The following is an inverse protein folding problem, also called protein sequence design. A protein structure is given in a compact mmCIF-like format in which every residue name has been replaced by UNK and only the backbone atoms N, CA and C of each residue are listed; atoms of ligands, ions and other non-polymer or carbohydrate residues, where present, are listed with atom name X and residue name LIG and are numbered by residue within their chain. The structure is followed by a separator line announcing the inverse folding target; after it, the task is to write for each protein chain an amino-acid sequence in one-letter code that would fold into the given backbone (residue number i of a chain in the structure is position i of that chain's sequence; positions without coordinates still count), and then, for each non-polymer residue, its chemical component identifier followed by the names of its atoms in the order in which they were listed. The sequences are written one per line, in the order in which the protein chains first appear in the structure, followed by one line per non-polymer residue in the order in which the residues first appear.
data_IF_326895541164
#
_entry.id   IF_326895541164
#
_cell.length_a   1.000
_cell.length_b   1.000
_cell.length_c   1.000
_cell.angle_alpha   90.00
_cell.angle_beta   90.00
_cell.angle_gamma   90.00
#
_symmetry.space_group_name_H-M   'P 1'
#
loop_
_entity.id
_entity.type
_entity.pdbx_description
1 polymer ?
#
# COMPACT_ATOMS: atom_id res chain seq x y z
N UNK A 1 0.44 -5.67 -16.37
CA UNK A 1 0.98 -5.99 -14.79
C UNK A 1 1.39 -4.09 -14.28
N UNK A 2 1.35 -4.59 -12.90
CA UNK A 2 2.08 -2.51 -12.42
C UNK A 2 3.47 -2.64 -12.56
N UNK A 3 3.66 -1.72 -12.19
CA UNK A 3 5.45 -1.34 -12.02
C UNK A 3 6.11 -1.82 -10.87
N UNK A 4 5.09 -1.28 -9.97
CA UNK A 4 4.84 -2.42 -8.65
C UNK A 4 5.49 -3.58 -8.54
N UNK A 5 4.51 -4.49 -9.24
CA UNK A 5 4.72 -5.94 -9.19
C UNK A 5 6.15 -6.11 -10.41
N UNK A 6 6.59 -5.54 -11.44
CA UNK A 6 7.75 -5.71 -11.70
C UNK A 6 9.09 -4.87 -11.10
N UNK A 7 8.60 -4.18 -10.00
CA UNK A 7 9.85 -3.75 -9.36
C UNK A 7 10.81 -4.74 -8.20
N UNK A 8 9.10 -5.32 -7.58
CA UNK A 8 9.02 -6.34 -6.36
C UNK A 8 10.11 -7.64 -7.02
N UNK A 9 9.87 -8.23 -8.04
CA UNK A 9 10.41 -9.02 -8.77
C UNK A 9 11.93 -8.95 -9.62
N UNK A 10 12.32 -7.61 -10.11
CA UNK A 10 13.65 -6.95 -10.04
C UNK A 10 14.29 -6.64 -9.03
N UNK A 11 13.95 -6.80 -7.94
CA UNK A 11 14.42 -6.61 -6.71
C UNK A 11 14.65 -7.42 -6.13
N UNK A 12 14.06 -8.80 -6.13
CA UNK A 12 14.75 -10.21 -5.91
C UNK A 12 15.53 -10.90 -7.06
N UNK A 13 15.43 -10.87 -8.01
CA UNK A 13 16.39 -11.18 -9.22
C UNK A 13 17.42 -10.11 -8.94
N UNK A 14 17.78 -9.22 -8.53
CA UNK A 14 19.17 -8.27 -8.24
C UNK A 14 19.74 -9.13 -7.05
N UNK A 15 18.65 -9.42 -5.74
CA UNK A 15 19.30 -10.02 -5.05
C UNK A 15 19.75 -11.23 -5.20
N UNK A 16 19.52 -12.12 -6.15
CA UNK A 16 20.10 -13.53 -6.54
C UNK A 16 20.93 -13.34 -7.53
N UNK A 17 21.13 -12.49 -8.35
CA UNK A 17 22.14 -12.28 -9.07
C UNK A 17 23.26 -12.41 -8.22
N UNK A 18 23.31 -11.08 -7.42
CA UNK A 18 24.31 -10.85 -6.35
C UNK A 18 24.79 -12.33 -5.67
N UNK A 19 24.02 -13.20 -4.89
CA UNK A 19 24.25 -14.05 -4.28
C UNK A 19 24.72 -15.25 -5.27
N UNK A 20 24.56 -15.64 -6.26
CA UNK A 20 25.27 -15.97 -7.43
C UNK A 20 26.14 -15.86 -7.96
N UNK A 21 26.82 -14.50 -8.11
CA UNK A 21 27.91 -13.94 -8.21
C UNK A 21 28.58 -14.23 -7.18
N UNK A 22 28.34 -13.98 -6.24
CA UNK A 22 28.96 -14.63 -5.00
C UNK A 22 29.44 -15.80 -4.57
N UNK A 23 29.25 -16.71 -5.71
CA UNK A 23 29.19 -18.48 -5.74
C UNK A 23 28.76 -18.92 -5.00
N UNK A 24 27.70 -18.39 -4.03
CA UNK A 24 26.55 -19.46 -3.39
C UNK A 24 25.39 -19.98 -4.09
N UNK A 25 25.02 -21.34 -4.20
CA UNK A 25 24.52 -21.89 -4.50
C UNK A 25 22.94 -21.36 -4.53
N UNK A 26 21.70 -21.15 -4.96
CA UNK A 26 20.83 -21.01 -5.04
C UNK A 26 19.73 -22.43 -4.86
N UNK A 27 18.67 -22.07 -4.12
CA UNK A 27 18.04 -22.98 -4.34
C UNK A 27 17.48 -23.56 -5.45
N UNK A 28 16.85 -25.09 -5.97
CA UNK A 28 16.36 -24.88 -7.16
C UNK A 28 14.99 -24.23 -7.77
N UNK A 29 14.30 -24.48 -6.74
CA UNK A 29 12.94 -23.21 -6.91
C UNK A 29 13.46 -21.85 -7.03
N UNK A 30 13.97 -20.95 -6.33
CA UNK A 30 14.90 -19.76 -6.80
C UNK A 30 15.40 -19.90 -7.93
N UNK A 31 15.96 -20.42 -8.46
CA UNK A 31 16.72 -20.50 -9.59
C UNK A 31 16.27 -20.59 -11.05
N UNK A 32 14.57 -21.42 -10.66
CA UNK A 32 13.48 -21.24 -11.96
C UNK A 32 12.92 -19.98 -11.79
N UNK A 33 12.56 -19.98 -10.68
CA UNK A 33 12.13 -18.03 -10.68
C UNK A 33 12.82 -16.79 -11.30
N UNK A 34 14.31 -16.88 -10.73
CA UNK A 34 15.61 -16.17 -11.34
C UNK A 34 15.48 -16.06 -12.71
N UNK A 35 15.38 -17.32 -13.43
CA UNK A 35 15.22 -17.63 -14.87
C UNK A 35 13.89 -17.15 -15.63
N UNK A 36 12.78 -17.34 -15.19
CA UNK A 36 11.38 -16.93 -14.88
C UNK A 36 11.89 -15.10 -15.10
N UNK A 37 12.18 -14.60 -13.91
CA UNK A 37 12.14 -13.21 -13.69
C UNK A 37 13.55 -12.54 -15.20
N UNK A 38 14.72 -13.02 -15.34
CA UNK A 38 15.47 -12.88 -15.81
C UNK A 38 14.79 -12.56 -17.45
N UNK A 39 14.02 -13.74 -17.77
CA UNK A 39 13.67 -13.87 -19.88
C UNK A 39 12.59 -12.41 -19.53
N UNK A 40 11.99 -12.17 -18.46
CA UNK A 40 10.25 -11.25 -18.35
C UNK A 40 11.39 -9.80 -18.48
N UNK A 41 12.09 -9.53 -17.95
CA UNK A 41 12.74 -8.79 -17.66
C UNK A 41 13.81 -7.88 -18.60
N UNK A 42 14.34 -8.60 -19.14
CA UNK A 42 15.62 -8.72 -20.24
C UNK A 42 15.22 -7.37 -20.78
N UNK A 43 14.26 -6.90 -21.18
CA UNK A 43 14.10 -5.77 -22.36
C UNK A 43 13.58 -4.68 -21.51
N UNK A 44 13.26 -4.75 -19.74
CA UNK A 44 12.72 -3.58 -18.98
C UNK A 44 14.20 -3.36 -18.37
N UNK A 45 15.01 -2.08 -18.72
CA UNK A 45 15.83 -1.90 -18.16
C UNK A 45 15.29 -1.13 -16.72
N UNK A 46 14.47 -0.02 -16.59
CA UNK A 46 14.51 1.23 -16.20
C UNK A 46 13.79 0.53 -14.54
N UNK A 47 13.00 -0.73 -14.45
CA UNK A 47 12.63 -1.32 -13.14
C UNK A 47 14.05 -2.66 -12.74
N UNK A 48 14.76 -2.96 -14.03
CA UNK A 48 15.95 -3.71 -13.76
C UNK A 48 16.86 -3.17 -12.64
N UNK A 49 17.22 -1.63 -13.18
CA UNK A 49 18.03 -0.92 -12.60
C UNK A 49 17.61 -0.17 -10.86
N UNK A 50 16.11 0.25 -10.99
CA UNK A 50 15.55 0.08 -10.02
C UNK A 50 15.61 -1.11 -8.71
N UNK A 51 15.45 -2.31 -9.50
CA UNK A 51 15.60 -3.24 -8.40
C UNK A 51 17.45 -3.40 -7.61
N UNK A 52 18.23 -2.72 -9.13
CA UNK A 52 19.27 -3.29 -8.58
C UNK A 52 19.72 -1.81 -7.26
N UNK A 53 19.44 -0.62 -7.57
CA UNK A 53 20.03 0.08 -6.64
C UNK A 53 19.10 -0.30 -5.22
N UNK A 54 18.10 -0.99 -5.16
CA UNK A 54 17.15 -0.99 -3.69
C UNK A 54 18.56 -1.96 -3.05
N UNK A 55 19.25 -2.92 -3.69
CA UNK A 55 19.93 -4.10 -2.74
C UNK A 55 21.34 -3.30 -1.88
N UNK A 56 21.43 -2.27 -2.35
CA UNK A 56 22.89 -1.62 -0.85
C UNK A 56 22.01 -1.20 0.50
N UNK A 57 20.87 -0.27 0.19
CA UNK A 57 19.96 -0.66 1.25
C UNK A 57 19.63 -1.52 2.13
N UNK A 58 18.73 -2.58 1.42
CA UNK A 58 18.74 -3.58 1.79
C UNK A 58 19.69 -4.37 2.85
N UNK A 59 20.97 -4.81 2.26
CA UNK A 59 22.37 -5.15 2.96
C UNK A 59 22.38 -3.87 3.98
N UNK A 60 22.33 -2.85 3.90
CA UNK A 60 22.45 -2.10 5.23
C UNK A 60 22.23 -2.48 6.10
N UNK A 61 20.62 -2.20 5.41
CA UNK A 61 19.86 -2.70 6.79
C UNK A 61 19.99 -4.12 7.61
N UNK A 62 21.22 -4.94 7.04
CA UNK A 62 21.18 -6.18 7.53
C UNK A 62 20.23 -7.50 6.87
N UNK A 63 19.71 -7.47 5.68
CA UNK A 63 18.50 -8.23 4.75
C UNK A 63 20.06 -9.25 4.06
N UNK A 64 19.64 -10.36 4.67
CA UNK A 64 20.46 -11.54 4.20
C UNK A 64 19.70 -12.17 2.71
N UNK A 65 20.69 -11.31 1.43
CA UNK A 65 19.79 -11.54 0.06
C UNK A 65 19.95 -13.26 -0.02
N UNK A 66 20.55 -13.79 0.67
CA UNK A 66 20.77 -15.48 0.72
C UNK A 66 19.10 -15.87 1.02
N UNK A 67 18.37 -15.76 1.62
CA UNK A 67 17.18 -15.74 2.24
C UNK A 67 16.36 -14.80 1.49
N UNK A 68 16.44 -13.87 0.49
CA UNK A 68 15.38 -13.10 -0.17
C UNK A 68 14.20 -14.21 -1.26
N UNK A 69 13.35 -13.94 -1.17
CA UNK A 69 11.93 -14.98 -1.70
C UNK A 69 11.01 -13.88 -1.94
N UNK A 70 10.51 -13.88 -3.26
CA UNK A 70 9.35 -13.37 -3.86
C UNK A 70 8.40 -14.28 -3.31
N UNK A 71 7.04 -13.07 -2.59
CA UNK A 71 6.18 -13.85 -1.55
C UNK A 71 5.13 -13.51 -1.95
N UNK A 72 5.04 -12.08 -3.05
CA UNK A 72 3.51 -11.61 -3.55
C UNK A 72 2.66 -12.58 -5.06
N UNK A 73 1.69 -11.92 -5.14
CA UNK A 73 0.60 -12.45 -5.69
C UNK A 73 -0.11 -13.77 -5.78
N UNK A 74 0.21 -14.87 -5.48
CA UNK A 74 -0.18 -16.24 -5.51
C UNK A 74 -1.53 -16.59 -4.71
N UNK A 75 -1.54 -15.61 -3.78
CA UNK A 75 -2.51 -15.40 -2.46
C UNK A 75 -3.48 -14.51 -2.67
N UNK A 76 -5.05 -14.95 -2.50
CA UNK A 76 -6.16 -13.83 -2.03
C UNK A 76 -7.16 -13.87 -1.22
N UNK A 77 -7.11 -12.99 -0.18
CA UNK A 77 -6.89 -11.62 -0.61
C UNK A 77 -5.33 -11.53 -0.60
N UNK A 78 -4.37 -10.47 -1.30
CA UNK A 78 -3.36 -10.37 -1.92
C UNK A 78 -2.46 -9.78 -0.66
N UNK A 79 -1.41 -10.48 -0.02
CA UNK A 79 -0.80 -10.34 1.33
C UNK A 79 -0.23 -9.16 0.98
N UNK A 80 0.33 -8.30 2.00
CA UNK A 80 1.09 -6.79 2.09
C UNK A 80 2.32 -7.26 1.89
N UNK A 81 3.16 -8.08 2.25
CA UNK A 81 4.18 -8.51 1.94
C UNK A 81 4.68 -9.09 0.60
N UNK A 82 5.52 -8.47 -0.22
CA UNK A 82 5.76 -8.66 -1.55
C UNK A 82 7.28 -9.73 -1.32
N UNK A 83 8.43 -9.78 -0.62
CA UNK A 83 9.31 -10.07 -0.84
C UNK A 83 9.36 -10.37 0.97
N UNK A 84 10.17 -11.52 1.46
CA UNK A 84 10.40 -12.43 2.46
C UNK A 84 11.92 -12.38 2.30
N UNK A 85 12.65 -12.19 3.31
CA UNK A 85 14.22 -12.49 3.55
C UNK A 85 14.14 -12.83 5.05
N UNK A 86 14.21 -13.68 5.64
CA UNK A 86 14.21 -13.79 6.96
C UNK A 86 13.10 -13.33 7.90
N UNK A 87 13.53 -12.54 8.80
CA UNK A 87 12.58 -11.70 9.62
C UNK A 87 11.76 -10.43 9.31
N UNK A 88 12.72 -10.24 7.78
CA UNK A 88 12.46 -9.09 7.05
C UNK A 88 10.95 -9.42 5.66
N UNK A 89 9.52 -8.80 6.62
CA UNK A 89 8.89 -8.85 5.43
C UNK A 89 8.69 -7.26 4.71
N UNK A 90 8.76 -7.57 3.32
CA UNK A 90 9.17 -6.09 2.95
C UNK A 90 7.65 -6.14 1.76
N UNK A 91 7.19 -4.89 1.93
CA UNK A 91 6.07 -4.74 1.44
C UNK A 91 6.74 -3.22 0.07
N UNK A 92 6.67 -3.62 -1.29
CA UNK A 92 7.42 -3.22 -2.32
C UNK A 92 6.39 -2.00 -3.18
N UNK A 93 7.34 -1.15 -3.07
CA UNK A 93 6.54 0.02 -3.87
C UNK A 93 6.94 1.30 -4.58
N UNK A 94 6.75 1.44 -5.72
CA UNK A 94 6.89 2.31 -6.93
C UNK A 94 6.18 4.00 -6.80
N UNK A 95 7.10 5.06 -6.61
CA UNK A 95 6.55 5.37 -6.01
C UNK A 95 6.37 6.96 -7.60
N UNK A 96 7.01 6.56 -8.19
CA UNK A 96 6.93 7.85 -9.42
C UNK A 96 5.91 8.69 -9.89
N UNK A 97 4.62 7.89 -9.45
CA UNK A 97 3.48 8.75 -10.00
C UNK A 97 2.47 8.43 -8.97
N UNK A 98 2.54 8.62 -7.72
CA UNK A 98 1.94 8.38 -6.23
C UNK A 98 2.65 7.23 -5.88
N UNK A 99 2.26 6.58 -4.46
CA UNK A 99 2.65 5.93 -3.65
C UNK A 99 1.15 5.27 -2.96
N UNK A 100 1.32 4.01 -3.76
CA UNK A 100 0.04 3.26 -3.65
C UNK A 100 -0.09 2.50 -1.69
N UNK A 101 -0.51 2.91 -0.53
CA UNK A 101 -0.53 2.49 0.68
C UNK A 101 -1.25 0.90 0.43
N UNK A 102 -2.48 0.98 -0.09
CA UNK A 102 -3.57 -0.20 -0.55
C UNK A 102 -4.45 0.00 -1.36
N UNK A 103 -4.83 -0.51 -2.27
CA UNK A 103 -6.17 -0.75 -2.96
C UNK A 103 -7.11 -1.68 -3.07
N UNK A 104 -8.51 -1.97 -3.40
CA UNK A 104 -9.30 -2.84 -3.20
C UNK A 104 -10.24 -3.07 -3.09
N UNK A 105 -11.37 -3.88 -3.78
CA UNK A 105 -12.73 -3.61 -3.70
C UNK A 105 -13.29 -2.58 -2.45
N UNK A 106 -14.31 -1.12 -2.82
CA UNK A 106 -14.75 -0.54 -1.79
C UNK A 106 -15.23 -1.04 -0.18
N UNK A 107 -15.52 -2.63 -0.36
CA UNK A 107 -15.88 -3.30 1.06
C UNK A 107 -14.52 -3.83 1.92
N UNK A 108 -13.70 -3.56 1.10
CA UNK A 108 -12.42 -4.35 1.42
C UNK A 108 -11.74 -3.21 2.29
N UNK A 109 -11.90 -2.15 1.14
CA UNK A 109 -10.99 -0.93 1.95
C UNK A 109 -11.61 0.12 3.20
N UNK A 110 -12.85 0.09 3.27
CA UNK A 110 -13.58 0.42 4.31
C UNK A 110 -13.90 -0.53 5.59
N UNK A 111 -13.67 -1.91 5.33
CA UNK A 111 -12.65 -3.15 6.30
C UNK A 111 -11.76 -2.70 6.87
N UNK A 112 -10.74 -2.33 6.25
CA UNK A 112 -9.70 -2.03 6.45
C UNK A 112 -9.42 -0.47 7.48
N UNK A 113 -10.42 0.45 7.16
CA UNK A 113 -10.60 1.60 7.86
C UNK A 113 -11.19 1.12 9.09
N UNK A 114 -12.20 0.77 9.30
CA UNK A 114 -12.92 -0.18 10.46
C UNK A 114 -12.15 -0.76 11.73
N UNK A 115 -10.86 -1.09 10.87
CA UNK A 115 -10.25 -2.08 11.83
C UNK A 115 -9.15 -0.90 12.18
N UNK A 116 -8.82 -0.21 11.48
CA UNK A 116 -7.86 0.74 12.20
C UNK A 116 -8.75 1.94 13.14
N UNK A 117 -9.68 2.03 13.07
CA UNK A 117 -10.70 2.99 13.54
C UNK A 117 -10.97 2.06 15.05
N UNK A 118 -11.37 0.67 15.02
CA UNK A 118 -10.85 0.03 16.04
C UNK A 118 -9.50 -0.27 17.09
N UNK A 119 -8.90 -0.26 16.20
CA UNK A 119 -7.60 -0.21 16.61
C UNK A 119 -7.26 0.94 17.67
N UNK A 120 -7.41 2.06 16.87
CA UNK A 120 -7.48 3.34 18.04
C UNK A 120 -8.56 3.50 19.12
N UNK A 121 -9.35 3.39 18.50
CA UNK A 121 -10.45 2.99 19.68
C UNK A 121 -9.70 2.43 20.81
N UNK A 122 -9.07 1.25 20.77
CA UNK A 122 -8.99 -0.01 21.84
C UNK A 122 -7.40 0.79 22.82
N UNK A 123 -6.83 1.80 22.01
CA UNK A 123 -5.29 1.80 22.66
C UNK A 123 -6.04 3.12 22.97
N UNK A 124 -6.91 4.13 22.83
CA UNK A 124 -7.48 5.38 23.63
C UNK A 124 -7.01 6.49 22.85
N UNK A 125 -6.44 6.20 21.46
CA UNK A 125 -6.10 7.30 20.61
C UNK A 125 -7.41 8.08 20.10
N UNK A 126 -8.77 7.22 19.88
CA UNK A 126 -9.51 8.15 19.60
C UNK A 126 -10.88 7.10 20.45
N UNK A 127 -11.75 8.55 21.40
CA UNK A 127 -11.95 8.82 22.45
C UNK A 127 -14.07 7.75 21.66
N UNK A 128 -14.88 7.15 22.58
CA UNK A 128 -16.16 6.43 22.35
C UNK A 128 -16.91 7.33 22.02
N UNK A 129 -17.01 8.55 21.53
CA UNK A 129 -18.06 9.06 20.75
C UNK A 129 -17.84 9.75 19.66
N UNK A 130 -16.31 9.74 19.37
CA UNK A 130 -15.48 10.69 18.07
C UNK A 130 -15.89 8.56 17.58
N UNK A 131 -15.45 8.12 17.85
CA UNK A 131 -15.53 6.43 17.20
C UNK A 131 -17.14 6.40 16.96
N UNK A 132 -17.70 6.24 17.12
CA UNK A 132 -19.43 5.85 16.44
C UNK A 132 -19.39 6.97 15.46
N UNK A 133 -19.10 8.30 15.63
CA UNK A 133 -19.43 9.33 14.64
C UNK A 133 -18.43 8.71 13.02
N UNK A 134 -17.16 8.25 13.77
CA UNK A 134 -16.52 7.93 12.18
C UNK A 134 -17.25 6.68 12.01
N UNK A 135 -17.49 5.71 12.82
CA UNK A 135 -17.39 4.68 12.29
C UNK A 135 -19.35 4.52 11.25
N UNK A 136 -20.22 5.39 11.67
CA UNK A 136 -21.34 5.43 10.89
C UNK A 136 -21.12 6.77 9.81
N UNK A 137 -20.06 7.43 9.24
CA UNK A 137 -19.76 8.35 8.38
C UNK A 137 -18.75 6.94 7.39
N UNK A 138 -18.11 5.75 7.66
CA UNK A 138 -17.43 4.78 7.23
C UNK A 138 -18.47 3.99 6.57
N UNK A 139 -20.14 3.79 7.26
CA UNK A 139 -20.72 3.13 6.94
C UNK A 139 -21.82 4.02 5.83
N UNK A 140 -21.93 5.11 5.74
CA UNK A 140 -22.84 6.04 4.73
C UNK A 140 -22.02 5.81 3.70
N UNK A 141 -20.75 5.78 3.86
CA UNK A 141 -20.02 5.95 2.53
C UNK A 141 -19.67 4.64 2.00
N UNK A 142 -19.80 4.01 2.75
CA UNK A 142 -19.83 2.18 2.13
C UNK A 142 -21.08 2.01 1.46
N UNK A 143 -21.79 2.42 2.00
CA UNK A 143 -23.44 2.27 1.37
C UNK A 143 -23.69 3.15 0.06
N UNK A 144 -23.31 4.48 0.15
CA UNK A 144 -22.91 4.94 -1.04
C UNK A 144 -22.17 4.50 -2.63
N UNK A 145 -21.28 4.76 -1.82
CA UNK A 145 -20.43 3.63 -3.10
C UNK A 145 -20.32 2.13 -2.84
N UNK A 146 -21.62 2.04 -2.63
CA UNK A 146 -21.32 0.03 -1.84
C UNK A 146 -21.65 -0.70 -3.10
N UNK A 147 -21.41 -1.72 -3.34
CA UNK A 147 -21.14 -2.81 -4.19
C UNK A 147 -22.23 -2.61 -5.52
N UNK A 148 -21.40 -3.32 -6.44
CA UNK A 148 -21.60 -3.75 -8.22
C UNK A 148 -21.36 -3.10 -8.83
N UNK A 149 -21.41 -3.49 -9.99
CA UNK A 149 -20.74 -2.97 -11.44
C UNK A 149 -22.02 -1.99 -11.97
N UNK A 150 -21.21 -0.51 -11.87
CA UNK A 150 -22.31 0.79 -12.36
C UNK A 150 -21.25 1.22 -13.78
N UNK A 151 -22.53 1.80 -14.37
CA UNK A 151 -21.92 2.44 -15.90
C UNK A 151 -20.96 3.94 -15.14
N UNK A 152 -19.57 3.94 -16.67
CA UNK A 152 -19.12 4.92 -16.15
C UNK A 152 -19.67 6.08 -15.60
N UNK A 153 -20.95 7.28 -16.41
CA UNK A 153 -21.21 7.78 -15.88
C UNK A 153 -22.21 8.05 -14.60
N UNK A 154 -22.88 6.89 -14.28
CA UNK A 154 -23.16 7.43 -12.54
C UNK A 154 -21.76 7.24 -11.62
N UNK A 155 -21.26 6.20 -11.85
CA UNK A 155 -19.82 6.43 -11.30
C UNK A 155 -19.45 7.90 -11.02
N UNK A 156 -18.98 8.85 -12.60
CA UNK A 156 -18.48 10.12 -12.66
C UNK A 156 -19.54 11.13 -11.83
N UNK A 157 -20.46 10.59 -11.95
CA UNK A 157 -21.53 11.52 -10.90
C UNK A 157 -21.57 11.42 -9.64
N UNK A 158 -20.90 9.84 -8.87
CA UNK A 158 -20.97 9.80 -7.83
C UNK A 158 -19.71 10.19 -7.01
N UNK A 159 -18.80 10.26 -7.66
CA UNK A 159 -17.03 10.95 -7.49
C UNK A 159 -17.63 12.40 -7.51
N UNK A 160 -18.65 13.36 -8.17
CA UNK A 160 -18.31 14.88 -8.62
C UNK A 160 -19.81 14.97 -6.97
N UNK A 161 -20.35 14.72 -6.69
CA UNK A 161 -21.20 14.88 -5.88
C UNK A 161 -20.84 14.35 -4.59
N UNK A 162 -20.13 14.12 -4.07
CA UNK A 162 -19.65 13.37 -2.90
C UNK A 162 -18.71 14.22 -2.07
N UNK A 163 -18.38 14.24 -1.33
CA UNK A 163 -17.14 14.83 -0.45
C UNK A 163 -16.66 13.83 -0.17
N UNK A 164 -15.15 14.51 -0.73
CA UNK A 164 -14.23 12.90 0.26
C UNK A 164 -14.30 12.63 1.53
N UNK A 165 -14.18 11.32 1.47
CA UNK A 165 -14.26 10.87 2.69
C UNK A 165 -13.73 11.42 3.89
N UNK A 166 -12.56 11.89 3.76
CA UNK A 166 -11.33 12.58 4.47
C UNK A 166 -12.15 13.99 5.51
N UNK A 167 -12.88 14.54 4.15
CA UNK A 167 -13.69 15.62 4.44
C UNK A 167 -14.85 15.36 5.50
N UNK A 168 -15.27 14.59 5.30
CA UNK A 168 -16.52 14.31 6.03
C UNK A 168 -16.12 13.68 7.54
N UNK A 169 -15.05 12.65 7.67
CA UNK A 169 -14.38 12.61 8.56
C UNK A 169 -13.56 13.45 9.48
N UNK A 170 -13.27 14.53 8.92
CA UNK A 170 -12.81 16.16 9.29
C UNK A 170 -13.69 17.08 10.19
N UNK A 171 -14.83 16.54 9.46
CA UNK A 171 -16.16 17.51 9.89
C UNK A 171 -16.56 16.60 11.66
N UNK A 172 -16.14 15.41 11.90
CA UNK A 172 -16.03 15.00 13.37
C UNK A 172 -15.04 14.81 13.89
N UNK A 173 -13.59 15.05 12.81
CA UNK A 173 -12.59 15.12 14.39
C UNK A 173 -12.45 16.28 14.52
N UNK A 174 -13.04 17.66 13.86
CA UNK A 174 -12.43 19.02 14.06
C UNK A 174 -11.37 19.05 12.72
N UNK A 175 -10.83 20.56 12.61
CA UNK A 175 -9.95 20.86 11.50
C UNK A 175 -8.67 20.29 11.77
N UNK A 176 -8.53 19.65 10.66
CA UNK A 176 -6.76 19.61 10.63
C UNK A 176 -5.98 20.72 10.27
N UNK A 177 -5.40 20.97 11.36
CA UNK A 177 -4.58 22.46 11.33
C UNK A 177 -3.13 21.36 10.79
N UNK A 178 -2.63 22.32 9.75
CA UNK A 178 -1.28 22.42 8.45
C UNK A 178 -0.13 22.04 9.13
N UNK A 179 -0.44 22.47 10.54
CA UNK A 179 0.58 21.72 11.65
C UNK A 179 -0.04 21.17 12.65
N UNK A 180 -0.41 19.95 12.38
CA UNK A 180 -1.31 18.98 13.26
C UNK A 180 -0.58 18.81 14.43
N UNK A 181 -0.71 19.13 15.64
CA UNK A 181 -0.49 18.51 16.72
C UNK A 181 -0.63 17.11 16.73
N UNK A 182 0.32 16.41 16.67
CA UNK A 182 1.31 15.15 16.40
C UNK A 182 0.21 14.10 17.30
N UNK A 183 -0.16 14.39 18.32
CA UNK A 183 -1.14 14.32 19.73
C UNK A 183 -2.83 13.63 19.70
N UNK A 184 -3.21 15.05 18.51
CA UNK A 184 -4.40 15.29 17.84
C UNK A 184 -5.53 14.09 17.58
N UNK A 185 -6.61 13.56 18.05
CA UNK A 185 -7.21 12.60 17.99
C UNK A 185 -7.24 12.02 15.85
N UNK A 186 -7.29 13.17 15.16
CA UNK A 186 -7.14 13.43 13.90
C UNK A 186 -5.66 12.62 13.90
N UNK A 187 -5.07 13.10 13.93
CA UNK A 187 -3.32 12.40 14.03
C UNK A 187 -3.81 10.93 14.21
N UNK A 188 -3.86 10.82 15.47
CA UNK A 188 -4.00 9.20 15.83
C UNK A 188 -4.77 8.31 15.38
N UNK A 189 -5.55 8.86 14.49
CA UNK A 189 -6.77 7.46 13.18
C UNK A 189 -5.91 7.91 12.15
N UNK A 190 -5.50 9.03 11.14
CA UNK A 190 -4.64 8.72 10.35
C UNK A 190 -3.39 8.04 10.80
N UNK A 191 -2.58 7.74 11.68
CA UNK A 191 -1.33 6.84 11.92
C UNK A 191 -2.10 5.59 11.76
N UNK A 192 -2.98 5.30 12.35
CA UNK A 192 -3.76 3.89 12.76
C UNK A 192 -4.13 3.42 11.29
N UNK A 193 -4.91 4.71 10.10
CA UNK A 193 -4.90 3.78 8.77
C UNK A 193 -3.92 3.54 7.94
N UNK A 194 -3.03 4.82 7.96
CA UNK A 194 -1.48 4.04 7.29
C UNK A 194 -0.64 2.68 8.13
N UNK A 195 -0.76 2.70 9.17
CA UNK A 195 -0.01 1.71 10.16
C UNK A 195 -0.89 0.51 8.99
N UNK A 196 -2.00 0.24 9.42
CA UNK A 196 -3.02 -0.70 9.27
C UNK A 196 -2.89 -1.14 7.44
N UNK A 197 -3.00 0.08 6.69
CA UNK A 197 -2.71 0.45 5.21
C UNK A 197 -1.44 -0.53 4.78
N UNK A 198 -0.17 -0.35 5.24
CA UNK A 198 1.41 -0.78 5.59
C UNK A 198 1.60 -2.01 5.68
N UNK A 199 1.04 -2.18 7.12
CA UNK A 199 1.21 -3.78 7.42
C UNK A 199 0.30 -4.51 7.31
N UNK A 200 -1.06 -4.70 7.04
CA UNK A 200 -2.31 -5.13 7.27
C UNK A 200 -2.33 -6.16 8.53
N UNK A 201 -1.71 -6.19 9.69
CA UNK A 201 -1.68 -6.27 11.32
C UNK A 201 -3.01 -6.82 11.46
N UNK A 202 -4.17 -6.12 11.38
CA UNK A 202 -5.51 -5.99 12.06
C UNK A 202 -6.06 -7.22 11.34
N UNK A 203 -5.77 -7.32 10.01
CA UNK A 203 -6.27 -8.32 8.97
C UNK A 203 -5.62 -9.78 8.95
N UNK A 204 -3.95 -10.00 8.97
CA UNK A 204 -3.58 -10.85 8.91
C UNK A 204 -2.50 -11.51 10.18
N UNK A 205 -2.43 -10.39 11.29
CA UNK A 205 -2.00 -10.53 12.46
C UNK A 205 -0.19 -10.16 12.55
N UNK A 206 0.40 -9.57 12.96
CA UNK A 206 1.28 -8.73 13.20
C UNK A 206 2.65 -10.16 12.72
N UNK A 207 2.34 -11.04 13.59
CA UNK A 207 3.33 -12.73 13.38
C UNK A 207 3.44 -13.38 11.83
N UNK A 208 2.20 -12.90 11.03
CA UNK A 208 1.96 -13.39 10.20
C UNK A 208 3.14 -13.06 8.95
N UNK A 209 3.66 -14.08 7.66
CA UNK A 209 4.30 -13.84 6.67
C UNK A 209 3.28 -12.12 5.72
N UNK A 210 2.31 -12.55 5.90
CA UNK A 210 1.34 -12.20 5.07
C UNK A 210 1.31 -10.51 5.85
N UNK A 211 1.68 -10.42 6.82
CA UNK A 211 1.58 -8.67 6.91
C UNK A 211 3.54 -8.19 6.90
N UNK A 212 3.69 -7.24 6.29
CA UNK A 212 4.93 -6.66 6.39
C UNK A 212 4.87 -5.40 7.77
N UNK A 213 6.33 -5.52 7.73
CA UNK A 213 7.38 -5.06 8.74
C UNK A 213 8.28 -3.74 8.61
N UNK A 214 8.50 -4.14 6.81
CA UNK A 214 9.82 -3.06 5.90
C UNK A 214 8.60 -2.57 4.67
N UNK A 215 9.24 -1.24 4.16
CA UNK A 215 8.51 -0.67 2.90
C UNK A 215 10.08 -0.86 2.15
N UNK A 216 9.60 -1.26 0.98
CA UNK A 216 11.04 -1.15 -0.37
C UNK A 216 10.32 0.28 -1.13
N UNK A 217 10.71 1.71 -1.05
CA UNK A 217 10.55 2.65 -2.26
C UNK A 217 11.51 2.22 -3.79
N UNK A 218 11.09 2.56 -4.59
CA UNK A 218 12.15 2.65 -5.56
C UNK A 218 12.58 3.81 -5.83
N UNK A 219 12.52 5.02 -5.22
CA UNK A 219 12.88 6.77 -4.72
C UNK A 219 13.19 6.28 -3.09
N UNK A 220 12.36 6.09 -2.11
CA UNK A 220 12.32 6.18 -0.79
C UNK A 220 13.64 5.61 -0.16
N UNK A 221 13.85 3.99 -0.81
CA UNK A 221 14.41 3.53 0.02
C UNK A 221 14.42 2.22 0.98
N UNK A 222 14.88 2.03 2.00
CA UNK A 222 14.81 1.00 2.47
C UNK A 222 14.23 1.15 4.11
N UNK A 223 13.41 1.10 4.75
CA UNK A 223 12.54 1.53 5.76
C UNK A 223 11.99 0.73 6.82
N UNK A 224 12.08 0.64 7.78
CA UNK A 224 10.95 -0.17 8.63
C UNK A 224 10.14 0.96 8.71
N UNK A 225 9.00 -0.25 8.84
CA UNK A 225 7.27 0.64 9.14
C UNK A 225 7.37 0.91 10.98
N UNK A 226 8.02 1.86 11.25
CA UNK A 226 8.32 2.75 12.38
C UNK A 226 7.30 3.54 13.02
N UNK A 227 6.77 3.89 14.20
CA UNK A 227 5.75 4.86 14.68
C UNK A 227 6.33 6.36 13.95
N UNK A 228 7.66 6.80 13.69
CA UNK A 228 8.31 7.96 12.78
C UNK A 228 7.69 7.39 11.58
N UNK A 229 8.18 6.81 10.83
CA UNK A 229 7.58 6.38 9.55
C UNK A 229 6.49 6.61 9.17
N UNK A 230 5.40 5.63 9.72
CA UNK A 230 3.88 5.93 9.77
C UNK A 230 3.30 7.64 10.01
N UNK A 231 4.03 7.92 11.22
CA UNK A 231 3.87 9.86 11.21
C UNK A 231 3.78 10.98 9.87
N UNK A 232 4.95 10.48 9.27
CA UNK A 232 5.37 10.85 8.22
C UNK A 232 4.54 10.74 6.56
N UNK A 233 4.32 9.40 6.55
CA UNK A 233 3.35 9.17 5.76
C UNK A 233 2.13 9.52 5.85
N UNK A 234 1.17 9.62 7.38
CA UNK A 234 0.14 10.01 7.98
C UNK A 234 -0.12 11.65 7.23
N UNK A 235 0.84 12.37 7.24
CA UNK A 235 0.70 13.88 6.17
C UNK A 235 -0.05 14.06 5.17
N UNK A 236 0.15 12.79 4.40
CA UNK A 236 0.23 13.13 3.11
C UNK A 236 -0.87 12.23 1.92
N UNK A 237 -1.26 11.55 3.28
CA UNK A 237 -2.19 10.09 2.35
C UNK A 237 -3.72 10.63 2.05
N UNK A 238 -4.32 9.53 1.30
CA UNK A 238 -5.56 10.53 0.81
C UNK A 238 -6.20 9.25 0.64
N UNK A 239 -7.18 8.98 1.11
CA UNK A 239 -8.51 8.27 0.85
C UNK A 239 -9.28 8.40 -0.27
N UNK A 240 -9.68 7.68 -1.14
CA UNK A 240 -10.77 8.05 -2.30
C UNK A 240 -11.43 6.91 -2.99
N UNK A 241 -12.47 6.95 -3.65
CA UNK A 241 -13.04 5.66 -4.68
C UNK A 241 -12.45 5.91 -6.16
N UNK A 242 -12.44 5.45 -6.89
CA UNK A 242 -12.36 5.17 -8.24
C UNK A 242 -12.65 4.07 -9.02
N UNK A 243 -12.75 4.73 -10.37
CA UNK A 243 -13.12 3.63 -11.09
C UNK A 243 -11.88 2.93 -12.22
N UNK A 244 -12.36 1.54 -11.81
CA UNK A 244 -11.37 0.34 -12.14
C UNK A 244 -12.02 -0.36 -13.68
N UNK A 245 -11.56 -0.23 -14.80
CA UNK A 245 -12.53 -1.03 -16.15
C UNK A 245 -12.13 -2.15 -15.48
N UNK A 246 -13.22 -2.78 -15.49
CA UNK A 246 -13.49 -4.08 -15.27
C UNK A 246 -12.74 -4.91 -16.12
N UNK A 247 -12.14 -6.71 -15.62
CA UNK A 247 -11.56 -7.25 -16.28
C UNK A 247 -12.86 -8.38 -17.12
N UNK A 248 -12.90 -7.64 -17.59
CA UNK A 248 -13.95 -8.10 -18.80
C UNK A 248 -14.06 -8.06 -19.98
N UNK A 249 -14.00 -9.09 -21.17
CA UNK A 249 -14.46 -8.71 -22.79
C UNK A 249 -15.73 -8.34 -23.12
N UNK A 250 -16.39 -7.74 -22.70
CA UNK A 250 -17.42 -6.38 -23.21
C UNK A 250 -17.14 -5.85 -24.33
N UNK A 251 -17.50 -5.86 -25.65
CA UNK A 251 -16.71 -5.26 -26.54
C UNK A 251 -17.19 -3.56 -26.90
N UNK A 252 -18.32 -3.87 -26.52
CA UNK A 252 -19.25 -2.72 -26.12
C UNK A 252 -18.43 -1.60 -24.66
N UNK A 253 -17.44 -0.19 -25.91
CA UNK A 253 -17.55 0.46 -24.65
C UNK A 253 -18.11 1.33 -23.85
N UNK A 254 -19.44 1.39 -24.08
CA UNK A 254 -20.73 2.17 -23.55
C UNK A 254 -21.25 1.17 -22.89
N UNK A 255 -21.24 -0.03 -22.31
CA UNK A 255 -21.61 -0.99 -21.85
C UNK A 255 -20.51 -1.38 -20.71
N UNK A 256 -19.05 -1.02 -20.58
CA UNK A 256 -18.19 -1.74 -20.15
C UNK A 256 -18.29 -1.37 -18.09
N UNK A 257 -19.23 -2.13 -17.60
CA UNK A 257 -18.93 -1.88 -16.19
C UNK A 257 -18.01 -1.35 -15.56
N UNK A 258 -17.81 -0.59 -14.82
CA UNK A 258 -16.50 -0.35 -14.05
C UNK A 258 -17.06 -0.44 -12.82
N UNK A 259 -15.47 -1.45 -11.85
CA UNK A 259 -15.97 -1.37 -11.06
C UNK A 259 -14.77 -0.43 -10.04
N UNK A 260 -15.82 -0.02 -8.60
CA UNK A 260 -15.75 1.05 -7.87
C UNK A 260 -14.46 0.42 -6.86
N UNK A 261 -13.51 0.66 -6.71
CA UNK A 261 -12.34 0.35 -5.95
C UNK A 261 -11.87 1.66 -4.97
N UNK A 262 -11.44 1.17 -3.52
CA UNK A 262 -11.04 2.47 -2.76
C UNK A 262 -9.30 2.32 -3.01
N UNK A 263 -9.22 3.48 -3.11
CA UNK A 263 -7.24 3.22 -2.85
C UNK A 263 -7.04 4.40 -1.73
N UNK A 264 -6.67 3.68 -0.70
CA UNK A 264 -5.30 4.84 0.08
C UNK A 264 -4.04 4.80 -0.97
N UNK A 265 -3.37 6.53 -0.91
CA UNK A 265 -2.56 6.36 -1.66
C UNK A 265 -1.74 7.95 -1.21
N UNK A 266 -0.48 7.77 -1.26
CA UNK A 266 -0.22 9.51 -1.30
C UNK A 266 0.19 9.98 -2.99
N UNK A 267 -0.78 10.76 -2.98
CA UNK A 267 -0.65 11.70 -4.64
C UNK A 267 0.70 12.23 -5.22
N UNK A 268 0.75 12.24 -6.67
CA UNK A 268 1.84 12.45 -6.92
C UNK A 268 2.79 13.77 -6.45
N UNK A 269 1.84 14.61 -6.46
CA UNK A 269 1.78 15.87 -5.32
C UNK A 269 2.40 15.85 -4.06
N UNK A 270 1.87 14.85 -3.56
CA UNK A 270 2.54 15.07 -2.20
C UNK A 270 3.68 14.22 -2.00
N UNK A 271 4.00 13.12 -3.32
CA UNK A 271 4.93 12.57 -3.00
C UNK A 271 6.27 12.56 -2.51
N UNK A 272 6.62 14.16 -3.97
CA UNK A 272 7.81 14.50 -3.78
C UNK A 272 8.48 15.25 -2.07
N UNK A 273 7.25 15.60 -1.39
CA UNK A 273 7.56 16.11 0.01
C UNK A 273 8.01 15.02 1.10
N UNK A 274 6.76 13.38 0.94
CA UNK A 274 6.90 13.00 1.48
C UNK A 274 8.30 12.21 1.56
N UNK A 275 8.93 12.22 0.10
CA UNK A 275 10.10 11.49 -0.29
C UNK A 275 11.57 12.58 0.16
N UNK A 276 10.93 14.00 0.50
CA UNK A 276 11.96 14.85 0.96
C UNK A 276 12.36 14.36 2.59
N UNK A 277 10.88 14.78 3.52
CA UNK A 277 10.65 14.14 4.59
C UNK A 277 11.47 12.44 5.11
N UNK A 278 11.69 11.65 4.15
CA UNK A 278 11.82 10.24 4.89
C UNK A 278 13.37 10.48 4.45
N UNK A 279 13.92 11.19 3.31
CA UNK A 279 15.29 11.49 3.51
C UNK A 279 16.10 11.90 4.62
N UNK A 280 15.86 12.49 5.56
CA UNK A 280 15.97 13.53 6.80
C UNK A 280 15.48 12.56 8.12
#
# INVERSE_FOLDING_TARGET
MSKGEDFEKCTCLAAWEQVQGSGIALPQNVRTQMNTFSNRFRQNLDVRVSGRNAIPAMVAAGVNLSQVRHYGAAVKPSPKTDIIAGPFKISCKWEDKGYQLASGGISWTFSSLKNALAAAYETGDVPLGTFGKIDEVLNDYAQTFGVGRRSKSSIDSLLTANQTLQQQISQHLGPVSSNADASGVHSQFNKAVVYEALTGNQQWGEISDESANYVLGNLSGFHAITPKYVSIVAKYYSVRPYARKGRGSDPDPNIAQQELVGRLEVTEGNTRRLLAELRH
#
